data_IF_869638267095
#
_entry.id   IF_869638267095
#
_cell.length_a   1.000
_cell.length_b   1.000
_cell.length_c   1.000
_cell.angle_alpha   90.00
_cell.angle_beta   90.00
_cell.angle_gamma   90.00
#
_symmetry.space_group_name_H-M   'P 1'
#
loop_
_entity.id
_entity.type
_entity.pdbx_description
1 polymer ?
#
# COMPACT_ATOMS: atom_id res chain seq x y z
N UNK A 1 -1.91 -25.74 7.46
CA UNK A 1 -0.72 -26.04 7.84
C UNK A 1 -0.39 -24.44 7.63
N UNK A 2 0.09 -23.41 9.22
CA UNK A 2 0.45 -22.41 8.70
C UNK A 2 1.78 -21.91 8.11
N UNK A 3 1.68 -20.69 7.15
CA UNK A 3 2.64 -20.56 6.43
C UNK A 3 4.02 -20.53 7.21
N UNK A 4 4.02 -20.68 8.44
CA UNK A 4 5.40 -20.59 9.25
C UNK A 4 6.08 -22.15 9.47
N UNK A 5 5.12 -23.10 8.83
CA UNK A 5 6.00 -24.74 8.83
C UNK A 5 6.85 -24.72 7.78
N UNK A 6 6.49 -24.16 6.18
CA UNK A 6 6.85 -24.06 5.01
C UNK A 6 8.45 -23.44 5.51
N UNK A 7 8.43 -22.13 6.32
CA UNK A 7 9.47 -21.20 6.06
C UNK A 7 10.84 -22.29 6.78
N UNK A 8 9.98 -22.62 8.12
CA UNK A 8 11.12 -23.59 9.31
C UNK A 8 11.65 -24.82 8.51
N UNK A 9 10.74 -25.42 7.64
CA UNK A 9 11.75 -26.35 6.86
C UNK A 9 12.17 -26.18 5.25
N UNK A 10 12.13 -25.22 5.19
CA UNK A 10 13.41 -24.05 4.03
C UNK A 10 14.39 -23.67 4.27
N UNK A 11 14.08 -23.25 6.06
CA UNK A 11 15.32 -22.63 6.59
C UNK A 11 16.07 -23.94 7.05
N UNK A 12 16.13 -25.39 8.15
CA UNK A 12 16.28 -26.53 8.24
C UNK A 12 16.94 -26.70 6.48
N UNK A 13 16.31 -27.07 5.43
CA UNK A 13 17.10 -27.54 4.48
C UNK A 13 18.16 -26.69 3.71
N UNK A 14 18.21 -25.35 3.80
CA UNK A 14 18.97 -24.75 3.69
C UNK A 14 20.25 -24.43 4.69
N UNK A 15 20.58 -24.85 5.90
CA UNK A 15 21.15 -25.04 7.18
C UNK A 15 21.48 -26.12 6.55
N UNK A 16 21.27 -27.49 6.09
CA UNK A 16 21.66 -28.96 5.89
C UNK A 16 23.13 -28.74 4.69
N UNK A 17 22.24 -27.79 3.22
CA UNK A 17 22.73 -27.85 2.24
C UNK A 17 24.52 -27.32 2.82
N UNK A 18 24.24 -26.08 3.66
CA UNK A 18 25.59 -25.19 3.98
C UNK A 18 26.50 -26.06 4.77
N UNK A 19 26.02 -26.95 5.96
CA UNK A 19 27.30 -27.54 6.72
C UNK A 19 27.23 -28.96 6.20
N UNK A 20 26.62 -29.27 5.32
CA UNK A 20 26.95 -30.70 4.52
C UNK A 20 28.56 -30.77 4.09
N UNK A 21 29.19 -30.25 3.38
CA UNK A 21 30.50 -29.48 2.90
C UNK A 21 31.83 -29.84 4.11
N UNK A 22 30.91 -29.47 5.61
CA UNK A 22 31.38 -29.16 6.58
C UNK A 22 31.53 -31.06 7.52
N UNK A 23 30.93 -31.78 7.59
CA UNK A 23 31.02 -32.71 7.90
C UNK A 23 31.27 -33.81 7.19
N UNK A 24 31.03 -33.94 5.99
CA UNK A 24 31.79 -34.63 4.84
C UNK A 24 33.50 -34.86 5.03
N UNK A 25 34.13 -33.05 4.95
CA UNK A 25 35.25 -32.97 5.00
C UNK A 25 36.45 -33.43 6.31
N UNK A 26 35.73 -33.31 7.42
CA UNK A 26 35.95 -33.94 8.51
C UNK A 26 36.35 -35.27 8.67
N UNK A 27 36.07 -36.34 7.95
CA UNK A 27 36.20 -37.39 7.65
C UNK A 27 37.00 -37.76 6.14
N UNK A 28 37.15 -37.08 5.28
CA UNK A 28 38.00 -37.38 4.17
C UNK A 28 39.82 -37.21 5.21
N UNK A 29 39.39 -36.41 5.84
CA UNK A 29 40.60 -35.47 6.91
C UNK A 29 41.89 -36.56 7.55
N UNK A 30 40.61 -38.01 7.67
CA UNK A 30 41.21 -39.08 8.12
C UNK A 30 42.39 -39.93 7.40
N UNK A 31 42.09 -39.68 6.17
CA UNK A 31 42.89 -41.23 5.44
C UNK A 31 44.06 -40.06 4.64
N UNK A 32 44.55 -39.87 4.41
CA UNK A 32 45.40 -39.17 3.37
C UNK A 32 46.34 -38.21 4.57
N UNK A 33 47.38 -38.59 4.88
CA UNK A 33 48.71 -38.52 5.47
C UNK A 33 49.64 -38.82 4.63
N UNK A 34 49.99 -37.45 4.13
CA UNK A 34 51.18 -36.99 3.07
C UNK A 34 50.92 -35.69 2.34
N UNK A 35 50.47 -34.70 2.73
CA UNK A 35 50.62 -33.25 2.15
C UNK A 35 50.71 -32.04 2.55
N UNK A 36 51.45 -31.26 2.32
CA UNK A 36 51.71 -30.37 3.03
C UNK A 36 51.13 -29.77 4.19
N UNK A 37 51.27 -29.66 5.62
CA UNK A 37 49.84 -28.99 6.51
C UNK A 37 49.70 -28.01 6.30
N UNK A 38 50.78 -26.90 5.77
CA UNK A 38 50.77 -25.72 5.75
C UNK A 38 49.85 -24.74 4.87
N UNK A 39 50.07 -25.22 3.62
CA UNK A 39 49.12 -25.20 2.23
C UNK A 39 48.06 -25.49 1.92
N UNK A 40 47.50 -26.48 3.04
CA UNK A 40 46.25 -26.88 3.63
C UNK A 40 45.50 -26.22 4.38
N UNK A 41 46.10 -25.92 5.74
CA UNK A 41 45.44 -24.86 6.84
C UNK A 41 45.35 -23.64 6.10
N UNK A 42 45.79 -23.06 5.46
CA UNK A 42 46.09 -21.36 4.62
C UNK A 42 44.47 -21.59 3.53
N UNK A 43 44.52 -22.77 2.93
CA UNK A 43 43.59 -23.22 1.96
C UNK A 43 41.96 -22.98 2.83
N UNK A 44 42.14 -23.82 4.16
CA UNK A 44 41.21 -23.47 4.87
C UNK A 44 41.10 -22.49 5.91
N UNK A 45 41.55 -21.81 6.47
CA UNK A 45 41.49 -20.05 6.95
C UNK A 45 40.72 -19.25 5.98
N UNK A 46 41.39 -19.24 4.31
CA UNK A 46 40.16 -18.62 3.44
C UNK A 46 39.16 -19.19 3.20
N UNK A 47 38.80 -20.69 3.07
CA UNK A 47 37.42 -20.65 3.04
C UNK A 47 36.90 -20.38 3.96
N UNK A 48 36.85 -20.63 5.36
CA UNK A 48 36.02 -20.32 6.76
C UNK A 48 36.12 -18.52 6.28
N UNK A 49 36.83 -18.59 6.42
CA UNK A 49 36.61 -16.55 6.67
C UNK A 49 35.41 -16.50 5.48
N UNK A 50 35.66 -17.20 3.82
CA UNK A 50 34.33 -16.84 2.59
C UNK A 50 32.68 -17.19 3.62
N UNK A 51 32.86 -18.52 4.15
CA UNK A 51 32.20 -19.00 5.04
C UNK A 51 31.60 -18.12 5.98
N UNK A 52 32.46 -17.59 6.83
CA UNK A 52 31.96 -16.47 7.95
C UNK A 52 31.28 -15.62 6.95
N UNK A 53 31.49 -14.67 5.86
CA UNK A 53 30.74 -13.41 4.91
C UNK A 53 29.33 -14.26 4.73
N UNK A 54 29.14 -15.37 4.10
CA UNK A 54 28.21 -15.87 3.60
C UNK A 54 27.13 -16.11 4.67
N UNK A 55 27.72 -16.34 6.40
CA UNK A 55 26.55 -16.67 7.48
C UNK A 55 26.39 -14.87 7.51
N UNK A 56 26.84 -14.38 7.39
CA UNK A 56 26.64 -12.61 7.93
C UNK A 56 25.87 -12.00 6.81
N UNK A 57 25.56 -12.45 5.42
CA UNK A 57 25.31 -12.00 4.79
C UNK A 57 23.52 -12.59 4.88
N UNK A 58 23.51 -14.23 4.71
CA UNK A 58 22.38 -14.52 5.51
C UNK A 58 21.58 -14.03 6.84
N UNK A 59 22.55 -13.73 7.45
CA UNK A 59 21.59 -13.48 8.59
C UNK A 59 20.93 -12.02 8.39
N UNK A 60 22.22 -10.96 7.54
CA UNK A 60 21.39 -9.80 7.48
C UNK A 60 19.90 -9.83 6.54
N UNK A 61 20.52 -10.30 5.64
CA UNK A 61 18.87 -11.18 4.63
C UNK A 61 18.09 -11.19 5.46
N UNK A 62 17.72 -12.07 6.31
CA UNK A 62 16.44 -12.53 7.51
C UNK A 62 16.31 -11.26 7.96
N UNK A 63 17.00 -10.58 8.80
CA UNK A 63 16.91 -9.20 9.81
C UNK A 63 15.81 -8.44 8.51
N UNK A 64 17.09 -7.99 7.57
CA UNK A 64 15.84 -6.77 6.73
C UNK A 64 14.46 -7.21 6.47
N UNK A 65 14.43 -8.98 6.22
CA UNK A 65 13.20 -9.37 5.84
C UNK A 65 12.04 -8.98 7.03
N UNK A 66 12.42 -9.92 8.00
CA UNK A 66 12.14 -9.40 9.67
C UNK A 66 11.27 -8.50 9.78
N UNK A 67 12.57 -7.13 9.68
CA UNK A 67 11.74 -5.89 9.57
C UNK A 67 10.91 -5.42 8.90
N UNK A 68 11.16 -5.73 7.59
CA UNK A 68 10.08 -5.34 6.83
C UNK A 68 8.75 -6.16 6.86
N UNK A 69 8.78 -7.23 7.34
CA UNK A 69 7.62 -8.43 7.62
C UNK A 69 6.80 -7.92 8.25
N UNK A 70 7.39 -7.04 10.09
CA UNK A 70 7.21 -6.62 11.15
C UNK A 70 5.99 -5.14 10.54
N UNK A 71 7.64 -4.08 9.71
CA UNK A 71 6.64 -3.22 9.40
C UNK A 71 5.39 -3.21 8.55
N UNK A 72 5.59 -3.90 7.98
CA UNK A 72 4.11 -4.32 7.05
C UNK A 72 2.98 -4.82 7.84
N UNK A 73 2.79 -5.85 8.94
CA UNK A 73 2.19 -6.54 10.27
C UNK A 73 1.69 -5.62 10.92
N UNK A 74 2.52 -4.20 11.16
CA UNK A 74 2.00 -3.27 12.29
C UNK A 74 1.69 -1.91 11.67
N UNK A 75 1.76 -1.64 10.45
CA UNK A 75 0.87 -0.81 9.62
C UNK A 75 -0.57 -0.92 10.14
N UNK A 76 -0.89 -0.24 11.00
CA UNK A 76 -2.73 -0.50 11.61
C UNK A 76 -3.23 0.32 10.50
N UNK A 77 -4.17 -0.60 10.07
CA UNK A 77 -5.37 -0.34 8.59
C UNK A 77 -5.83 1.21 9.69
N UNK A 78 -5.42 2.22 8.98
CA UNK A 78 -6.51 3.28 8.75
C UNK A 78 -8.19 2.65 9.13
N UNK A 79 -8.80 3.49 9.62
CA UNK A 79 -10.16 3.37 10.13
C UNK A 79 -11.30 3.95 8.74
N UNK A 80 -11.81 2.89 8.55
CA UNK A 80 -12.82 3.28 7.15
C UNK A 80 -13.59 4.11 7.43
N UNK A 81 -13.98 5.06 6.54
CA UNK A 81 -14.68 6.32 6.53
C UNK A 81 -16.31 6.03 7.07
N UNK A 82 -16.15 4.31 6.59
CA UNK A 82 -17.94 3.92 6.47
C UNK A 82 -18.58 3.31 7.66
N UNK A 83 -17.31 3.10 8.36
CA UNK A 83 -17.69 2.55 9.99
C UNK A 83 -17.88 3.84 10.54
N UNK A 84 -17.44 4.69 10.53
CA UNK A 84 -17.71 6.09 11.34
C UNK A 84 -19.27 6.91 10.88
N UNK A 85 -18.99 6.66 9.73
CA UNK A 85 -20.38 7.03 8.75
C UNK A 85 -21.28 6.71 8.65
N UNK A 86 -22.13 5.39 8.86
CA UNK A 86 -23.50 4.89 9.19
C UNK A 86 -24.22 5.63 8.01
N UNK A 87 -25.23 6.04 8.43
CA UNK A 87 -26.44 6.79 7.70
C UNK A 87 -26.28 8.31 7.21
N UNK A 88 -25.07 8.95 8.25
CA UNK A 88 -24.75 10.00 7.93
C UNK A 88 -23.87 10.14 6.52
N UNK A 89 -23.01 8.83 6.21
CA UNK A 89 -22.51 9.22 4.68
C UNK A 89 -23.51 9.56 3.89
N UNK A 90 -24.31 9.22 3.40
CA UNK A 90 -25.51 9.76 2.22
C UNK A 90 -26.05 10.78 2.54
N UNK A 91 -26.31 11.76 3.46
CA UNK A 91 -26.36 12.98 3.83
C UNK A 91 -25.28 14.02 3.62
N UNK A 92 -23.96 13.41 3.87
CA UNK A 92 -22.66 14.16 3.53
C UNK A 92 -22.27 14.15 2.20
N UNK A 93 -22.49 13.22 1.46
CA UNK A 93 -22.26 12.73 -0.43
C UNK A 93 -23.57 13.78 -0.82
N UNK A 94 -24.99 13.71 -0.65
CA UNK A 94 -25.86 14.24 -0.76
C UNK A 94 -25.54 16.03 -0.88
N UNK A 95 -25.14 16.47 0.20
CA UNK A 95 -25.19 17.65 0.60
C UNK A 95 -23.79 18.34 -0.11
N UNK A 96 -22.82 17.59 -0.19
CA UNK A 96 -21.54 17.75 -0.98
C UNK A 96 -21.62 17.77 -2.86
N UNK A 97 -22.70 16.98 -3.11
CA UNK A 97 -23.29 16.81 -4.90
C UNK A 97 -24.30 17.65 -4.98
N UNK A 98 -24.86 18.22 -3.82
CA UNK A 98 -25.79 19.44 -4.11
C UNK A 98 -25.16 20.61 -4.37
N UNK A 99 -23.97 20.70 -3.27
CA UNK A 99 -23.11 22.51 -3.14
C UNK A 99 -22.39 22.62 -4.88
N UNK A 100 -21.37 21.40 -4.70
CA UNK A 100 -20.85 21.09 -6.22
C UNK A 100 -22.04 21.30 -7.56
N UNK A 101 -23.22 20.94 -7.16
CA UNK A 101 -23.86 21.05 -8.88
C UNK A 101 -24.45 22.92 -8.70
N UNK A 102 -24.71 23.56 -7.54
CA UNK A 102 -24.60 24.98 -7.69
C UNK A 102 -23.87 25.40 -7.90
N UNK A 103 -22.29 25.19 -7.45
CA UNK A 103 -20.85 25.86 -8.23
C UNK A 103 -20.83 25.56 -9.41
N UNK A 104 -21.41 24.86 -9.90
CA UNK A 104 -21.40 24.06 -11.49
C UNK A 104 -22.42 25.01 -12.30
N UNK A 105 -23.26 25.52 -11.83
CA UNK A 105 -24.46 26.11 -12.42
C UNK A 105 -24.23 27.79 -12.20
N UNK A 106 -23.90 28.43 -11.19
CA UNK A 106 -23.41 29.51 -11.00
C UNK A 106 -21.99 30.06 -12.36
N UNK A 107 -21.31 28.94 -12.23
CA UNK A 107 -20.51 29.33 -13.30
C UNK A 107 -20.82 29.02 -15.04
N UNK A 108 -22.17 28.68 -15.32
CA UNK A 108 -22.61 28.13 -16.29
C UNK A 108 -23.31 29.92 -16.76
N UNK A 109 -22.44 30.58 -17.39
CA UNK A 109 -22.80 32.05 -18.00
C UNK A 109 -22.94 31.72 -19.48
N UNK A 110 -23.17 30.64 -19.88
CA UNK A 110 -23.88 30.13 -21.02
C UNK A 110 -24.50 28.91 -21.85
N UNK A 111 -25.13 28.33 -21.89
CA UNK A 111 -26.40 27.36 -22.29
C UNK A 111 -24.92 26.25 -22.96
N UNK A 112 -23.95 26.22 -23.79
CA UNK A 112 -23.22 25.83 -24.67
C UNK A 112 -21.85 25.92 -23.67
N UNK A 113 -21.53 25.74 -22.45
CA UNK A 113 -20.39 25.62 -21.97
C UNK A 113 -19.76 24.38 -22.25
N UNK A 114 -19.10 23.76 -22.20
CA UNK A 114 -18.50 22.95 -21.96
C UNK A 114 -17.92 22.50 -20.62
N UNK A 115 -18.94 20.99 -20.01
CA UNK A 115 -19.48 20.75 -18.75
C UNK A 115 -17.90 20.68 -18.02
N UNK A 116 -16.78 19.86 -18.49
CA UNK A 116 -15.81 19.98 -17.73
C UNK A 116 -14.73 21.27 -17.22
N UNK A 117 -15.06 22.74 -18.00
CA UNK A 117 -15.38 24.04 -17.49
C UNK A 117 -16.14 24.47 -16.27
N UNK A 118 -17.31 24.17 -16.27
CA UNK A 118 -18.02 23.87 -14.88
C UNK A 118 -18.19 22.88 -13.75
N UNK A 119 -17.39 22.00 -13.82
CA UNK A 119 -16.79 21.09 -12.72
C UNK A 119 -16.24 21.81 -11.90
N UNK A 120 -16.59 21.64 -10.46
CA UNK A 120 -15.44 22.49 -9.50
C UNK A 120 -14.30 21.74 -9.14
N UNK A 121 -13.15 21.78 -8.94
CA UNK A 121 -12.05 21.30 -8.56
C UNK A 121 -12.40 20.36 -7.68
N UNK A 122 -11.35 19.07 -7.40
CA UNK A 122 -11.00 17.96 -7.19
C UNK A 122 -10.92 18.87 -5.64
N UNK A 123 -9.82 19.54 -5.49
CA UNK A 123 -9.74 20.24 -4.09
C UNK A 123 -10.56 20.94 -3.21
N UNK A 124 -11.95 21.93 -4.51
CA UNK A 124 -12.84 22.32 -3.80
C UNK A 124 -13.81 21.21 -3.29
N UNK A 125 -14.50 20.19 -3.79
CA UNK A 125 -15.03 18.88 -3.83
C UNK A 125 -14.44 18.25 -2.28
N UNK A 126 -12.89 18.64 -2.21
CA UNK A 126 -12.42 17.39 -0.61
C UNK A 126 -12.70 19.00 0.20
N UNK A 127 -12.67 20.08 -0.17
CA UNK A 127 -13.11 21.11 0.97
C UNK A 127 -14.27 20.77 1.63
N UNK A 128 -15.41 20.76 0.84
CA UNK A 128 -16.50 20.56 1.03
C UNK A 128 -16.81 19.64 1.81
N UNK A 129 -15.90 18.43 1.52
CA UNK A 129 -16.27 17.11 2.18
C UNK A 129 -15.86 17.39 3.72
N UNK A 130 -14.58 17.95 3.95
CA UNK A 130 -14.17 18.39 4.59
C UNK A 130 -14.41 19.03 5.62
N UNK A 131 -15.32 20.13 5.30
CA UNK A 131 -16.22 21.05 5.91
C UNK A 131 -17.50 20.01 6.54
N UNK A 132 -18.19 19.30 5.61
CA UNK A 132 -19.68 18.24 6.04
C UNK A 132 -18.88 17.86 7.14
N UNK A 133 -18.05 16.75 6.93
CA UNK A 133 -16.92 16.10 8.20
C UNK A 133 -17.14 16.91 9.48
N UNK A 134 -16.44 17.96 9.19
CA UNK A 134 -16.33 19.35 10.34
C UNK A 134 -17.24 19.41 11.17
N UNK A 135 -18.61 19.74 11.01
CA UNK A 135 -19.34 19.80 11.09
C UNK A 135 -20.35 18.99 12.00
N UNK A 136 -20.14 17.13 11.34
CA UNK A 136 -20.15 16.49 12.12
C UNK A 136 -19.54 16.03 13.26
N UNK A 137 -18.07 16.79 13.60
CA UNK A 137 -16.93 16.47 14.44
C UNK A 137 -16.24 14.88 13.79
N UNK A 138 -16.19 15.34 12.85
CA UNK A 138 -15.49 13.85 12.05
C UNK A 138 -13.87 14.31 11.82
N UNK A 139 -13.19 13.86 12.03
CA UNK A 139 -11.65 14.19 11.72
C UNK A 139 -11.45 13.52 10.11
N UNK A 140 -10.80 14.52 8.87
CA UNK A 140 -10.82 13.42 7.73
C UNK A 140 -9.36 13.02 7.76
N UNK A 141 -8.86 13.58 8.38
CA UNK A 141 -7.46 13.04 8.87
C UNK A 141 -6.60 11.60 9.12
N UNK A 142 -7.93 11.34 10.03
CA UNK A 142 -8.20 9.83 10.90
C UNK A 142 -8.54 8.70 9.69
N UNK A 143 -8.98 8.73 8.46
CA UNK A 143 -9.52 7.86 7.37
C UNK A 143 -8.66 7.68 6.22
N UNK A 144 -8.56 6.60 5.62
CA UNK A 144 -7.54 6.18 4.52
C UNK A 144 -7.78 7.27 3.62
N UNK A 145 -6.64 7.57 3.02
CA UNK A 145 -6.97 8.83 1.91
C UNK A 145 -7.27 7.95 0.52
N UNK A 146 -7.45 6.67 0.78
CA UNK A 146 -8.07 6.33 -0.55
C UNK A 146 -9.52 6.47 -0.51
N UNK A 147 -9.82 5.92 0.21
CA UNK A 147 -11.67 6.28 0.56
C UNK A 147 -11.78 8.00 0.46
N UNK A 148 -11.13 8.68 0.98
CA UNK A 148 -11.55 10.13 0.85
C UNK A 148 -11.51 10.31 -0.71
N UNK A 149 -10.50 10.06 -1.54
CA UNK A 149 -10.33 10.21 -3.03
C UNK A 149 -11.65 9.51 -3.68
N UNK A 150 -11.96 8.31 -3.29
CA UNK A 150 -12.79 7.33 -3.95
C UNK A 150 -14.37 8.30 -3.64
N UNK A 151 -14.48 9.08 -2.19
CA UNK A 151 -16.09 10.13 -2.33
C UNK A 151 -15.60 10.93 -2.87
N UNK A 152 -14.74 12.24 -3.44
CA UNK A 152 -14.59 12.87 -4.11
C UNK A 152 -15.05 12.56 -5.58
N UNK A 153 -14.20 11.45 -5.64
CA UNK A 153 -14.58 11.17 -7.30
C UNK A 153 -15.74 10.90 -7.59
N UNK A 154 -16.51 9.85 -6.63
CA UNK A 154 -18.26 9.66 -7.02
C UNK A 154 -19.35 11.14 -6.92
N UNK A 155 -18.50 11.78 -5.57
CA UNK A 155 -19.06 13.21 -5.95
C UNK A 155 -18.86 14.03 -7.34
N UNK A 156 -17.56 14.15 -8.02
CA UNK A 156 -17.57 14.59 -9.05
C UNK A 156 -18.61 14.08 -10.01
N UNK A 157 -18.49 12.89 -10.20
CA UNK A 157 -19.01 12.05 -10.88
C UNK A 157 -20.56 12.43 -11.07
N UNK A 158 -21.34 12.40 -10.00
CA UNK A 158 -22.62 12.83 -10.06
C UNK A 158 -23.06 14.23 -10.19
N UNK A 159 -21.77 14.99 -9.87
CA UNK A 159 -21.97 16.67 -10.22
C UNK A 159 -21.90 16.64 -11.77
N UNK A 160 -21.10 15.57 -12.41
CA UNK A 160 -21.39 15.77 -13.99
C UNK A 160 -22.43 15.48 -14.86
N UNK A 161 -22.99 13.88 -13.72
CA UNK A 161 -24.25 14.16 -14.96
C UNK A 161 -25.04 14.75 -14.68
N UNK A 162 -25.68 14.98 -13.22
CA UNK A 162 -26.15 16.16 -12.90
C UNK A 162 -26.59 17.30 -13.99
N UNK A 163 -24.91 18.20 -14.16
CA UNK A 163 -24.75 19.40 -15.09
C UNK A 163 -25.01 18.19 -16.88
N UNK A 164 -24.69 17.44 -17.02
CA UNK A 164 -25.21 17.20 -18.65
C UNK A 164 -26.69 16.76 -18.42
N UNK A 165 -27.39 15.94 -18.01
CA UNK A 165 -28.79 16.17 -17.42
C UNK A 165 -29.31 17.78 -17.47
N UNK A 166 -28.98 18.49 -16.65
CA UNK A 166 -29.58 19.85 -17.18
C UNK A 166 -28.92 20.61 -18.42
N UNK A 167 -27.93 20.49 -19.20
CA UNK A 167 -27.53 21.33 -20.08
C UNK A 167 -28.12 20.57 -21.42
N UNK A 168 -28.72 19.32 -21.26
CA UNK A 168 -29.97 18.59 -21.81
C UNK A 168 -31.00 18.69 -22.14
N UNK A 169 -31.93 19.02 -20.85
CA UNK A 169 -32.85 19.90 -20.74
C UNK A 169 -32.96 21.09 -21.18
N UNK A 170 -32.08 21.49 -20.85
CA UNK A 170 -31.95 23.51 -21.66
C UNK A 170 -32.25 23.43 -23.05
N UNK A 171 -31.57 22.37 -23.42
CA UNK A 171 -31.59 22.09 -24.96
C UNK A 171 -32.92 22.00 -25.72
N UNK A 172 -33.75 21.18 -24.65
CA UNK A 172 -34.85 20.42 -25.60
C UNK A 172 -36.26 21.58 -24.81
N UNK A 173 -35.95 22.52 -24.33
CA UNK A 173 -36.58 23.53 -23.84
C UNK A 173 -37.81 23.01 -23.12
N UNK A 174 -37.02 21.75 -22.17
CA UNK A 174 -37.88 21.19 -20.85
C UNK A 174 -37.16 21.85 -19.65
N UNK A 175 -38.56 22.89 -19.27
CA UNK A 175 -38.09 23.09 -17.62
C UNK A 175 -39.00 22.29 -16.28
#
# INVERSE_FOLDING_TARGET
MKITNVYIFILILLFNILFEPHLCNVVIKSSESHMNKSSIDELNKKRKKKVIYAVIGIVLGMLAVAAGGFRMSYKSKKPSIWDDLGQDAHGILNSTIAQGIWIAKKNMTRDTMPVEKLLPRMDEVRSIIKEELGQRKLDIDKYDPLQIQDFCNFSIFNIRESILSFQRNLRLGIW
#
